data_IF_040086920006
#
_entry.id   IF_040086920006
#
_cell.length_a   1.000
_cell.length_b   1.000
_cell.length_c   1.000
_cell.angle_alpha   90.00
_cell.angle_beta   90.00
_cell.angle_gamma   90.00
#
_symmetry.space_group_name_H-M   'P 1'
#
loop_
_entity.id
_entity.type
_entity.pdbx_description
1 polymer ?
#
# COMPACT_ATOMS: atom_id res chain seq x y z
N UNK A 1 7.17 -10.28 -13.46
CA UNK A 1 7.21 -10.27 -12.19
C UNK A 1 7.84 -11.40 -11.83
N UNK A 2 8.84 -11.44 -11.39
CA UNK A 2 9.96 -13.55 -11.11
C UNK A 2 9.42 -13.51 -9.68
N UNK A 3 9.08 -13.17 -9.46
CA UNK A 3 9.05 -13.81 -7.91
C UNK A 3 7.48 -14.86 -7.77
N UNK A 4 6.15 -13.88 -8.27
CA UNK A 4 5.10 -14.99 -8.63
C UNK A 4 4.91 -15.90 -9.76
N UNK A 5 5.58 -15.56 -11.00
CA UNK A 5 5.82 -16.68 -11.94
C UNK A 5 6.45 -17.45 -11.78
N UNK A 6 7.65 -17.33 -10.71
CA UNK A 6 8.41 -18.74 -9.56
C UNK A 6 7.40 -19.53 -8.95
N UNK A 7 6.64 -18.83 -8.34
CA UNK A 7 5.89 -19.56 -6.86
C UNK A 7 5.05 -20.46 -7.70
N UNK A 8 4.57 -19.73 -9.45
CA UNK A 8 3.27 -20.09 -9.88
C UNK A 8 3.83 -21.06 -10.68
N UNK A 9 5.26 -21.03 -11.06
CA UNK A 9 5.89 -22.57 -11.52
C UNK A 9 6.33 -23.87 -11.02
N UNK A 10 6.23 -23.24 -9.55
CA UNK A 10 6.67 -24.41 -8.51
C UNK A 10 5.52 -24.63 -7.96
N UNK A 11 4.04 -24.43 -7.93
CA UNK A 11 3.52 -24.48 -6.91
C UNK A 11 3.24 -26.00 -7.86
N UNK A 12 2.68 -26.86 -6.64
CA UNK A 12 1.73 -28.64 -6.82
C UNK A 12 0.55 -28.11 -7.82
N UNK A 13 0.18 -29.27 -8.57
CA UNK A 13 -0.92 -28.75 -9.52
C UNK A 13 -2.50 -28.66 -9.07
N UNK A 14 -2.55 -28.78 -7.53
CA UNK A 14 -4.10 -28.35 -6.84
C UNK A 14 -4.03 -27.22 -6.51
N UNK A 15 -2.55 -25.95 -6.09
CA UNK A 15 -2.72 -25.14 -5.39
C UNK A 15 -2.47 -23.98 -6.75
N UNK A 16 -3.58 -23.44 -7.32
CA UNK A 16 -3.48 -22.67 -8.52
C UNK A 16 -4.31 -21.45 -8.34
N UNK A 17 -4.07 -20.76 -7.40
CA UNK A 17 -5.06 -19.51 -7.19
C UNK A 17 -3.66 -19.01 -6.52
N UNK A 18 -2.93 -17.86 -6.52
CA UNK A 18 -2.01 -17.07 -6.29
C UNK A 18 -2.98 -15.62 -5.76
N UNK A 19 -2.77 -15.11 -4.57
CA UNK A 19 -3.69 -14.04 -3.90
C UNK A 19 -2.06 -12.95 -3.93
N UNK A 20 -1.69 -12.03 -4.46
CA UNK A 20 -0.54 -11.04 -3.77
C UNK A 20 -1.32 -9.77 -3.58
N UNK A 21 -0.34 -9.15 -2.42
CA UNK A 21 -0.74 -8.15 -2.50
C UNK A 21 0.01 -6.51 -3.70
N UNK A 22 -0.19 -5.75 -3.82
CA UNK A 22 0.22 -4.89 -5.12
C UNK A 22 0.90 -4.11 -4.80
N UNK A 23 1.08 -3.82 -3.00
CA UNK A 23 2.04 -2.27 -2.63
C UNK A 23 3.32 -3.12 -2.09
N UNK A 24 4.15 -4.56 -2.63
CA UNK A 24 5.41 -4.82 -1.67
C UNK A 24 6.28 -5.58 -2.78
N UNK A 25 7.01 -4.83 -2.43
CA UNK A 25 8.41 -5.53 -3.68
C UNK A 25 9.21 -6.74 -3.02
N UNK A 26 9.29 -7.85 -3.34
CA UNK A 26 10.33 -9.08 -2.68
C UNK A 26 11.01 -9.36 -3.80
N UNK A 27 12.01 -9.00 -2.83
CA UNK A 27 13.97 -9.51 -3.51
C UNK A 27 14.36 -10.59 -3.27
N UNK A 28 14.22 -11.94 -3.87
CA UNK A 28 14.90 -13.04 -3.61
C UNK A 28 16.19 -12.92 -3.53
N UNK A 29 17.54 -13.61 -2.49
CA UNK A 29 18.75 -13.52 -2.57
C UNK A 29 19.25 -15.27 -2.69
N UNK A 30 17.81 -16.07 -2.70
CA UNK A 30 18.24 -17.24 -3.08
C UNK A 30 16.75 -18.07 -3.35
N UNK A 31 17.05 -19.10 -4.14
CA UNK A 31 16.01 -19.54 -4.99
C UNK A 31 14.94 -20.43 -3.96
N UNK A 32 13.27 -20.18 -4.62
CA UNK A 32 12.13 -19.75 -3.70
C UNK A 32 12.35 -21.84 -3.47
N UNK A 33 11.84 -21.68 -1.72
CA UNK A 33 11.57 -22.89 -1.39
C UNK A 33 10.67 -23.39 -2.34
N UNK A 34 10.81 -25.36 -2.41
CA UNK A 34 9.15 -25.58 -2.58
C UNK A 34 8.22 -25.49 -2.10
N UNK A 35 6.75 -25.41 -2.82
CA UNK A 35 5.46 -25.30 -2.53
C UNK A 35 5.22 -26.46 -1.74
N UNK A 36 4.58 -26.73 -0.09
CA UNK A 36 4.31 -28.36 0.22
C UNK A 36 3.11 -28.74 -0.39
N UNK A 37 3.63 -29.98 -0.46
CA UNK A 37 2.23 -31.03 -1.31
C UNK A 37 0.73 -30.90 -0.77
N UNK A 38 0.80 -31.01 0.66
CA UNK A 38 0.15 -31.18 1.69
C UNK A 38 -0.35 -29.86 2.43
N UNK A 39 -1.16 -28.96 1.50
CA UNK A 39 -1.56 -27.68 2.06
C UNK A 39 -3.06 -26.93 1.41
N UNK A 40 -3.65 -26.34 1.99
CA UNK A 40 -4.93 -25.92 1.09
C UNK A 40 -4.45 -24.38 0.91
N UNK A 41 -3.84 -23.75 1.76
CA UNK A 41 -3.42 -22.80 2.02
C UNK A 41 -1.62 -22.21 2.00
N UNK A 42 -1.14 -21.84 1.38
CA UNK A 42 0.35 -21.66 1.38
C UNK A 42 0.61 -20.13 1.42
N UNK A 43 1.06 -19.97 2.70
CA UNK A 43 1.57 -18.61 2.62
C UNK A 43 3.16 -18.03 3.21
N UNK A 44 3.53 -16.85 2.32
CA UNK A 44 5.11 -16.73 2.43
C UNK A 44 5.11 -15.83 3.39
N UNK A 45 6.44 -15.84 3.99
CA UNK A 45 6.96 -14.91 5.06
C UNK A 45 8.42 -14.97 4.93
N UNK A 46 8.93 -13.66 5.73
CA UNK A 46 10.02 -13.48 6.12
C UNK A 46 10.21 -13.36 7.73
N UNK A 47 11.72 -13.04 7.64
CA UNK A 47 11.97 -12.66 9.66
C UNK A 47 11.96 -11.07 9.52
N UNK A 48 11.28 -10.75 10.06
CA UNK A 48 12.02 -9.03 10.94
C UNK A 48 12.15 -8.99 12.03
N UNK A 49 12.77 -7.59 12.45
CA UNK A 49 12.60 -7.19 14.03
C UNK A 49 11.23 -7.01 14.19
N UNK A 50 10.92 -6.87 15.45
CA UNK A 50 9.62 -6.81 16.34
C UNK A 50 8.90 -5.37 15.81
N UNK A 51 9.83 -3.90 15.64
CA UNK A 51 9.55 -3.04 15.75
C UNK A 51 8.42 -3.02 14.21
N UNK A 52 8.95 -3.86 13.26
CA UNK A 52 8.40 -3.96 11.76
C UNK A 52 7.16 -4.66 12.13
N UNK A 53 6.64 -5.70 12.99
CA UNK A 53 5.73 -6.49 12.50
C UNK A 53 4.19 -6.06 13.54
N UNK A 54 4.83 -5.01 13.92
CA UNK A 54 3.60 -3.83 14.10
C UNK A 54 2.73 -3.87 13.13
N UNK A 55 2.81 -3.31 11.58
CA UNK A 55 2.91 -2.52 10.59
C UNK A 55 1.94 -3.87 9.66
N UNK A 56 2.35 -5.05 9.86
CA UNK A 56 1.89 -6.28 8.82
C UNK A 56 0.88 -7.56 9.32
N UNK A 57 0.93 -8.57 8.73
CA UNK A 57 0.26 -9.42 9.24
C UNK A 57 1.57 -10.41 10.02
N UNK A 58 1.44 -11.15 10.99
CA UNK A 58 2.26 -11.98 12.04
C UNK A 58 1.79 -12.95 11.75
N UNK A 59 2.29 -14.05 11.75
CA UNK A 59 2.60 -15.65 11.77
C UNK A 59 3.02 -16.61 12.75
N UNK A 60 2.22 -16.29 13.60
CA UNK A 60 3.16 -17.41 14.85
C UNK A 60 2.88 -19.21 14.39
N UNK A 61 4.45 -19.55 14.71
CA UNK A 61 4.21 -20.81 13.96
C UNK A 61 4.82 -22.10 15.59
N UNK A 62 4.24 -22.95 15.43
CA UNK A 62 4.69 -23.63 16.68
C UNK A 62 6.34 -24.14 16.64
N UNK A 63 6.94 -24.84 17.81
CA UNK A 63 8.10 -24.67 17.63
C UNK A 63 8.80 -25.89 17.07
N UNK A 64 7.72 -26.71 16.95
CA UNK A 64 7.88 -28.23 16.56
C UNK A 64 7.32 -28.49 15.09
N UNK A 65 6.74 -27.85 14.66
CA UNK A 65 6.29 -28.01 13.24
C UNK A 65 6.70 -26.04 12.77
N UNK A 66 7.71 -25.64 12.34
CA UNK A 66 8.38 -24.48 11.72
C UNK A 66 8.08 -24.25 10.48
N UNK A 67 7.03 -24.92 9.89
CA UNK A 67 6.37 -24.89 8.43
C UNK A 67 4.85 -24.49 8.78
N UNK A 68 4.02 -24.98 10.34
CA UNK A 68 2.40 -24.69 10.54
C UNK A 68 2.31 -23.74 11.19
N UNK A 69 0.88 -22.91 10.80
CA UNK A 69 0.61 -21.88 11.35
C UNK A 69 0.30 -22.60 12.29
N UNK A 70 0.21 -21.88 13.57
CA UNK A 70 -0.74 -21.84 15.33
C UNK A 70 -1.35 -20.84 15.08
N UNK A 71 -1.12 -19.65 14.50
CA UNK A 71 -2.53 -18.48 14.75
C UNK A 71 -1.50 -17.09 14.10
N UNK A 72 -2.38 -16.32 13.73
CA UNK A 72 -2.38 -15.49 12.91
C UNK A 72 -2.60 -13.93 13.94
N UNK A 73 -2.21 -13.10 13.64
CA UNK A 73 -2.45 -11.38 13.93
C UNK A 73 -2.30 -10.16 12.84
N UNK A 74 -3.29 -9.98 12.88
CA UNK A 74 -3.21 -8.22 11.74
C UNK A 74 -2.95 -7.46 12.22
N UNK A 75 -1.86 -6.56 12.36
CA UNK A 75 -1.01 -5.75 12.95
C UNK A 75 -1.21 -5.23 13.83
N UNK A 76 -0.79 -6.48 14.91
CA UNK A 76 -0.17 -6.48 16.54
C UNK A 76 -0.05 -5.16 17.19
N UNK A 77 -0.12 -5.27 18.26
CA UNK A 77 0.87 -4.41 19.58
C UNK A 77 2.22 -4.74 19.91
N UNK A 78 3.31 -4.26 20.02
CA UNK A 78 4.63 -4.81 20.46
C UNK A 78 4.05 -6.04 22.05
N UNK A 79 2.72 -5.49 22.31
CA UNK A 79 2.78 -6.09 23.77
C UNK A 79 2.13 -7.46 22.87
N UNK A 80 1.55 -7.75 22.67
CA UNK A 80 0.97 -9.35 21.93
C UNK A 80 1.95 -9.79 20.83
N UNK A 81 2.54 -8.84 20.54
CA UNK A 81 3.94 -10.10 20.10
C UNK A 81 4.58 -10.59 21.01
N UNK A 82 4.89 -10.14 22.07
CA UNK A 82 5.83 -10.54 23.23
C UNK A 82 4.68 -11.22 23.90
N UNK A 83 3.72 -11.78 24.07
CA UNK A 83 2.76 -12.48 24.53
C UNK A 83 2.84 -13.50 24.10
N UNK A 84 3.08 -13.33 22.60
CA UNK A 84 2.85 -15.26 21.72
C UNK A 84 4.39 -15.43 21.62
N UNK A 85 5.36 -14.94 21.23
CA UNK A 85 6.94 -15.06 21.05
C UNK A 85 7.48 -16.06 22.53
N UNK A 86 6.62 -16.04 23.47
CA UNK A 86 7.14 -17.15 24.47
C UNK A 86 7.30 -17.92 24.18
N UNK A 87 6.11 -18.58 23.48
CA UNK A 87 5.67 -19.77 23.25
C UNK A 87 6.11 -20.56 21.90
N UNK A 88 5.90 -19.48 20.76
CA UNK A 88 5.54 -19.60 19.10
C UNK A 88 7.22 -18.77 18.75
N UNK A 89 7.41 -19.61 17.47
CA UNK A 89 8.19 -18.71 16.01
C UNK A 89 7.19 -17.81 15.41
N UNK A 90 7.64 -15.98 15.39
CA UNK A 90 6.74 -15.55 14.46
C UNK A 90 7.42 -15.02 13.12
N UNK A 91 6.62 -14.62 11.98
CA UNK A 91 7.19 -14.63 11.03
C UNK A 91 6.31 -13.58 10.59
N UNK A 92 7.11 -12.69 9.35
CA UNK A 92 5.89 -11.34 9.46
C UNK A 92 5.38 -11.93 7.18
N UNK A 93 4.02 -12.09 7.36
CA UNK A 93 3.51 -12.08 6.36
C UNK A 93 3.92 -10.97 5.07
N UNK A 94 4.48 -11.52 3.65
CA UNK A 94 4.47 -11.06 2.66
C UNK A 94 3.34 -10.41 1.70
N UNK A 95 2.27 -10.98 1.75
CA UNK A 95 1.10 -10.65 1.29
C UNK A 95 0.79 -11.62 0.12
N UNK A 96 1.70 -12.61 0.22
CA UNK A 96 1.70 -13.61 -0.94
C UNK A 96 1.10 -14.96 -0.65
N UNK A 97 0.26 -15.80 -0.75
CA UNK A 97 -0.98 -16.33 -0.45
C UNK A 97 -1.29 -17.77 -1.88
N UNK A 98 -1.09 -18.60 -1.65
CA UNK A 98 -1.25 -19.50 -2.89
C UNK A 98 -2.57 -20.55 -2.28
N UNK A 99 -3.19 -20.36 -3.02
CA UNK A 99 -4.70 -21.08 -2.48
C UNK A 99 -4.98 -22.40 -3.40
N UNK A 100 -5.69 -23.41 -2.45
CA UNK A 100 -6.36 -24.81 -3.45
C UNK A 100 -7.65 -24.34 -3.82
N UNK A 101 -8.29 -25.31 -4.55
CA UNK A 101 -9.64 -24.94 -4.86
C UNK A 101 -10.94 -24.79 -3.35
N UNK A 102 -10.44 -25.83 -2.83
CA UNK A 102 -10.72 -25.80 -1.69
C UNK A 102 -10.83 -24.18 -0.60
N UNK A 103 -9.90 -24.06 -0.67
CA UNK A 103 -9.47 -22.92 0.26
C UNK A 103 -10.41 -22.02 -0.55
N UNK A 104 -10.40 -21.53 -1.93
CA UNK A 104 -11.37 -20.51 -3.03
C UNK A 104 -12.86 -20.57 -2.80
N UNK A 105 -13.71 -22.32 -2.55
CA UNK A 105 -14.55 -22.16 -2.35
C UNK A 105 -15.02 -21.72 -0.68
N UNK A 106 -14.23 -21.96 0.30
CA UNK A 106 -14.22 -21.45 1.31
C UNK A 106 -14.53 -20.10 1.22
N UNK A 107 -13.78 -19.54 0.89
CA UNK A 107 -13.56 -17.71 0.75
C UNK A 107 -14.94 -17.42 0.25
N UNK A 108 -15.26 -17.91 -1.08
CA UNK A 108 -16.64 -18.12 -1.53
C UNK A 108 -17.88 -17.59 -0.87
N UNK A 109 -17.87 -19.41 -0.06
CA UNK A 109 -18.82 -19.24 1.02
C UNK A 109 -19.33 -17.98 1.80
N UNK A 110 -17.62 -17.96 2.32
CA UNK A 110 -18.06 -16.47 3.51
C UNK A 110 -18.20 -15.63 3.26
N UNK A 111 -17.79 -15.11 1.79
CA UNK A 111 -18.52 -13.44 1.36
C UNK A 111 -19.54 -13.70 0.90
N UNK A 112 -20.40 -14.71 0.34
CA UNK A 112 -21.81 -14.93 0.25
C UNK A 112 -22.72 -15.12 1.59
N UNK A 113 -22.27 -15.39 2.86
CA UNK A 113 -22.55 -15.91 3.64
C UNK A 113 -23.33 -14.75 4.29
N UNK A 114 -25.09 -14.30 5.22
CA UNK A 114 -25.49 -13.52 5.09
C UNK A 114 -25.30 -12.66 6.37
N UNK A 115 -24.58 -12.88 7.06
CA UNK A 115 -24.40 -12.41 8.83
C UNK A 115 -23.44 -10.81 8.51
N UNK A 116 -22.73 -10.40 7.73
CA UNK A 116 -21.98 -9.41 7.93
C UNK A 116 -22.77 -8.08 7.90
N UNK A 117 -23.72 -7.50 8.66
CA UNK A 117 -24.24 -6.34 9.10
C UNK A 117 -23.67 -5.30 8.34
N UNK A 118 -22.54 -5.19 8.26
CA UNK A 118 -21.86 -3.86 7.74
C UNK A 118 -21.41 -3.64 6.50
N UNK A 119 -21.30 -4.73 5.49
CA UNK A 119 -20.77 -4.60 4.05
C UNK A 119 -21.32 -4.57 3.16
N UNK A 120 -20.98 -3.68 1.97
CA UNK A 120 -22.51 -3.87 0.82
C UNK A 120 -22.33 -4.80 0.21
N UNK A 121 -22.95 -5.02 -0.06
CA UNK A 121 -23.73 -6.26 -0.78
C UNK A 121 -23.37 -6.02 -2.14
N UNK A 122 -22.66 -6.62 -3.21
CA UNK A 122 -22.88 -6.65 -4.43
C UNK A 122 -23.99 -7.37 -5.60
N UNK A 123 -23.20 -6.47 -6.66
CA UNK A 123 -24.99 -7.24 -7.38
C UNK A 123 -24.66 -8.40 -7.85
N UNK A 124 -23.64 -9.18 -7.93
CA UNK A 124 -23.63 -10.67 -7.58
C UNK A 124 -23.97 -11.12 -6.04
N UNK A 125 -23.98 -10.88 -5.06
CA UNK A 125 -24.55 -11.18 -3.68
C UNK A 125 -23.06 -11.58 -3.02
N UNK A 126 -22.06 -11.46 -3.96
CA UNK A 126 -20.84 -11.18 -3.07
C UNK A 126 -21.08 -10.28 -1.53
N UNK A 127 -20.10 -10.33 -0.30
CA UNK A 127 -20.15 -9.17 0.48
C UNK A 127 -18.24 -9.07 0.51
N UNK A 128 -18.14 -8.10 1.16
CA UNK A 128 -16.94 -7.94 1.69
C UNK A 128 -16.45 -9.55 2.84
N UNK A 129 -15.00 -9.82 2.51
CA UNK A 129 -14.72 -10.84 3.34
C UNK A 129 -13.17 -10.86 3.22
N UNK A 130 -12.75 -10.04 4.45
CA UNK A 130 -11.15 -9.58 4.17
C UNK A 130 -10.37 -10.55 4.93
N UNK A 131 -9.69 -10.62 3.84
CA UNK A 131 -8.15 -11.85 3.84
C UNK A 131 -7.37 -11.84 5.26
N UNK A 132 -7.47 -10.42 5.77
CA UNK A 132 -6.32 -10.17 7.26
C UNK A 132 -6.70 -10.30 8.13
N UNK A 133 -7.85 -9.37 8.40
CA UNK A 133 -9.09 -9.15 9.53
C UNK A 133 -10.44 -10.24 9.76
N UNK A 134 -10.18 -11.23 8.71
CA UNK A 134 -11.33 -12.22 9.05
C UNK A 134 -10.70 -13.30 8.82
N UNK A 135 -10.65 -13.56 7.67
CA UNK A 135 -10.09 -15.06 7.09
C UNK A 135 -8.55 -15.53 7.79
N UNK A 136 -7.60 -14.84 7.93
CA UNK A 136 -6.21 -15.35 8.04
C UNK A 136 -5.96 -15.43 9.80
N UNK A 137 -7.70 -15.11 10.36
CA UNK A 137 -7.45 -14.83 12.14
C UNK A 137 -8.14 -16.23 12.41
N UNK A 138 -8.98 -16.97 11.57
CA UNK A 138 -9.94 -18.14 11.28
C UNK A 138 -8.58 -19.10 11.06
N UNK A 139 -7.33 -18.76 10.84
CA UNK A 139 -6.75 -20.24 10.12
C UNK A 139 -5.66 -20.37 11.17
N UNK A 140 -4.93 -21.66 11.12
CA UNK A 140 -4.08 -22.35 11.92
C UNK A 140 -4.73 -23.38 13.13
N UNK A 141 -3.95 -23.65 13.75
CA UNK A 141 -4.33 -24.83 15.02
C UNK A 141 -5.59 -23.70 15.93
N UNK A 142 -4.73 -22.69 16.77
CA UNK A 142 -5.25 -22.15 17.41
C UNK A 142 -5.61 -21.01 17.53
N UNK A 143 -6.49 -21.12 16.29
CA UNK A 143 -7.37 -19.47 15.48
C UNK A 143 -7.85 -18.28 16.96
N UNK A 144 -7.74 -17.21 16.25
CA UNK A 144 -8.19 -16.22 17.47
C UNK A 144 -9.64 -16.03 16.77
N UNK A 145 -10.33 -16.63 15.57
CA UNK A 145 -11.62 -16.47 15.19
C UNK A 145 -12.10 -17.38 15.06
N UNK A 146 -12.89 -18.01 15.22
CA UNK A 146 -13.60 -19.80 15.45
C UNK A 146 -14.36 -19.73 14.22
N UNK A 147 -14.33 -20.27 13.39
CA UNK A 147 -14.36 -20.67 12.21
C UNK A 147 -14.97 -22.12 11.18
N UNK A 148 -16.07 -23.06 11.91
CA UNK A 148 -15.41 -24.85 11.32
C UNK A 148 -15.05 -24.44 10.17
N UNK A 149 -15.80 -24.18 8.88
CA UNK A 149 -14.93 -23.91 7.43
C UNK A 149 -13.84 -23.79 7.23
N UNK A 150 -13.08 -22.70 7.44
CA UNK A 150 -11.64 -22.60 7.60
C UNK A 150 -10.89 -23.22 8.50
N UNK A 151 -11.12 -23.49 9.65
CA UNK A 151 -10.87 -24.57 10.04
C UNK A 151 -10.20 -25.71 9.93
N UNK A 152 -10.89 -26.25 8.54
CA UNK A 152 -10.36 -27.26 8.31
C UNK A 152 -9.40 -27.66 7.23
N UNK A 153 -8.95 -26.16 6.18
CA UNK A 153 -8.09 -25.75 5.57
C UNK A 153 -6.13 -26.31 6.56
N UNK A 154 -5.74 -26.91 5.19
CA UNK A 154 -4.54 -27.59 5.73
C UNK A 154 -3.50 -25.64 5.85
N UNK A 155 -3.15 -25.20 6.68
CA UNK A 155 -2.09 -24.07 6.24
C UNK A 155 -0.51 -24.54 6.52
N UNK A 156 0.24 -24.10 5.45
CA UNK A 156 1.59 -24.21 5.45
C UNK A 156 2.06 -22.43 5.32
N UNK A 157 3.39 -22.38 5.98
CA UNK A 157 4.38 -21.34 6.46
C UNK A 157 5.72 -21.46 5.32
N UNK A 158 5.79 -21.08 4.16
CA UNK A 158 7.21 -21.10 3.60
C UNK A 158 7.62 -19.72 3.72
N UNK A 159 9.20 -19.78 4.76
CA UNK A 159 9.72 -18.46 5.14
C UNK A 159 10.91 -18.46 4.26
N UNK A 160 11.01 -17.41 3.71
CA UNK A 160 11.85 -17.03 3.14
C UNK A 160 13.28 -15.92 4.03
N UNK A 161 13.81 -16.89 4.76
CA UNK A 161 15.29 -16.16 5.67
C UNK A 161 15.75 -14.98 4.93
N UNK A 162 16.25 -15.15 3.56
CA UNK A 162 17.19 -14.31 2.88
C UNK A 162 16.36 -13.28 2.00
N UNK A 163 14.62 -12.97 1.99
CA UNK A 163 14.52 -12.44 0.99
C UNK A 163 14.31 -10.93 1.39
N UNK A 164 14.38 -9.81 0.75
CA UNK A 164 14.04 -8.71 1.28
C UNK A 164 13.04 -7.95 0.66
N UNK A 165 12.51 -7.57 1.82
CA UNK A 165 11.03 -7.18 1.76
C UNK A 165 10.70 -5.43 1.92
N UNK A 166 10.17 -4.78 0.73
CA UNK A 166 10.16 -3.58 0.78
C UNK A 166 8.47 -3.28 0.48
N UNK A 167 8.03 -2.33 1.34
CA UNK A 167 6.61 -1.77 1.46
C UNK A 167 6.92 -0.54 0.86
N UNK A 168 5.11 -0.11 -0.16
CA UNK A 168 5.10 0.79 -1.26
C UNK A 168 3.61 1.53 -0.92
N UNK A 169 3.20 0.80 0.11
CA UNK A 169 1.94 1.33 1.05
C UNK A 169 1.78 2.69 1.38
N UNK A 170 2.86 3.31 2.00
CA UNK A 170 2.81 4.80 2.26
C UNK A 170 3.98 5.95 1.59
N UNK A 171 3.73 6.89 1.23
CA UNK A 171 4.61 7.25 0.68
C UNK A 171 6.17 8.06 1.31
N UNK A 172 6.15 7.77 2.64
CA UNK A 172 7.27 7.64 2.91
C UNK A 172 8.21 6.60 2.95
N UNK A 173 7.20 4.74 2.99
CA UNK A 173 7.80 3.64 2.42
C UNK A 173 8.40 3.43 0.75
N UNK A 174 7.92 4.40 0.15
CA UNK A 174 8.05 4.46 -0.93
C UNK A 174 9.96 5.01 -1.52
N UNK A 175 9.97 6.23 -0.64
CA UNK A 175 11.09 6.73 -0.98
C UNK A 175 12.21 6.32 0.25
N UNK A 176 11.86 6.13 1.35
CA UNK A 176 12.69 4.52 1.85
C UNK A 176 13.20 3.56 1.07
N UNK A 177 11.88 2.75 0.21
CA UNK A 177 12.38 1.36 0.06
C UNK A 177 12.83 1.89 -1.29
N UNK A 178 12.77 2.58 -2.29
CA UNK A 178 13.72 3.00 -3.43
C UNK A 178 15.14 3.37 -2.91
N UNK A 179 15.25 4.39 -1.84
CA UNK A 179 16.56 4.95 -1.70
C UNK A 179 17.43 3.54 -1.19
N UNK A 180 16.75 2.49 -0.17
CA UNK A 180 17.46 1.61 -0.10
C UNK A 180 17.24 0.67 -1.00
N UNK A 181 16.96 0.47 -1.87
CA UNK A 181 17.15 -0.25 -3.53
C UNK A 181 18.38 0.19 -4.26
N UNK A 182 18.24 1.69 -4.64
CA UNK A 182 20.05 2.11 -4.88
C UNK A 182 20.66 1.80 -4.27
N UNK A 183 20.73 1.89 -3.21
CA UNK A 183 22.14 1.90 -2.34
C UNK A 183 22.55 0.89 -2.04
N UNK A 184 22.07 -0.56 -2.59
CA UNK A 184 22.51 -1.92 -2.15
C UNK A 184 23.61 -2.60 -2.31
N UNK A 185 24.39 -1.69 -3.50
CA UNK A 185 25.86 -2.35 -3.34
C UNK A 185 26.68 -1.59 -2.11
N UNK A 186 26.36 -0.49 -1.44
CA UNK A 186 27.13 0.30 -0.54
C UNK A 186 26.98 -0.50 0.76
N UNK A 187 26.02 -1.14 1.08
CA UNK A 187 26.01 -0.86 2.61
C UNK A 187 24.49 -2.51 3.00
N UNK A 188 24.52 -3.05 4.06
CA UNK A 188 23.57 -4.11 4.52
C UNK A 188 22.28 -2.72 4.20
N UNK A 189 20.87 -3.39 3.58
CA UNK A 189 19.69 -2.94 3.83
C UNK A 189 19.56 -2.53 5.34
N UNK A 190 19.42 -3.20 6.01
CA UNK A 190 19.37 -2.68 7.69
C UNK A 190 20.30 -1.48 7.83
N UNK A 191 21.07 -1.56 7.96
CA UNK A 191 22.19 -0.81 8.18
C UNK A 191 21.70 0.76 7.53
N UNK A 192 21.68 0.52 5.93
CA UNK A 192 21.05 1.74 5.68
C UNK A 192 19.51 1.97 5.64
N UNK A 193 18.16 1.63 5.85
CA UNK A 193 17.51 1.85 6.21
C UNK A 193 17.23 2.83 7.76
N UNK A 194 18.30 2.33 9.00
CA UNK A 194 18.26 2.69 10.30
C UNK A 194 18.82 3.74 9.86
N UNK A 195 20.08 4.39 9.18
CA UNK A 195 20.71 5.21 8.89
C UNK A 195 20.30 6.34 8.10
N UNK A 196 19.08 6.05 7.04
CA UNK A 196 18.80 6.88 6.15
C UNK A 196 17.30 7.62 6.69
N UNK A 197 17.02 6.81 8.12
CA UNK A 197 15.66 8.13 8.74
C UNK A 197 16.49 8.59 9.29
N UNK A 198 17.72 9.26 9.53
CA UNK A 198 18.51 10.04 9.79
C UNK A 198 19.25 11.12 8.96
N UNK A 199 19.21 10.75 7.92
CA UNK A 199 20.08 11.21 6.66
C UNK A 199 19.24 11.60 5.45
N UNK A 200 19.25 12.77 4.84
CA UNK A 200 18.73 12.79 3.50
C UNK A 200 18.00 11.78 2.37
N UNK A 201 16.94 11.61 2.38
CA UNK A 201 16.06 10.70 1.70
C UNK A 201 15.46 11.49 0.31
N UNK A 202 16.43 11.44 -0.61
CA UNK A 202 15.84 12.09 -1.87
C UNK A 202 15.82 11.31 -3.03
N UNK A 203 14.74 11.20 -3.67
CA UNK A 203 14.71 10.70 -4.94
C UNK A 203 14.56 11.84 -6.11
N UNK A 204 15.33 11.46 -6.95
CA UNK A 204 15.16 12.24 -8.48
C UNK A 204 14.95 11.35 -9.88
N UNK A 205 14.08 11.09 -10.13
CA UNK A 205 13.95 10.19 -11.72
C UNK A 205 13.17 10.86 -12.70
N UNK A 206 14.39 10.82 -13.56
CA UNK A 206 13.78 11.24 -14.92
C UNK A 206 13.40 13.35 -14.08
N UNK A 207 13.98 13.88 -13.64
CA UNK A 207 13.68 14.72 -13.38
C UNK A 207 15.34 16.06 -13.55
N UNK A 208 14.48 17.20 -13.60
CA UNK A 208 15.50 18.38 -13.49
C UNK A 208 15.49 19.27 -12.45
N UNK A 209 16.27 19.46 -11.51
CA UNK A 209 16.23 19.92 -10.23
C UNK A 209 17.32 21.51 -10.52
N UNK A 210 16.27 22.79 -10.65
CA UNK A 210 17.17 23.78 -10.30
C UNK A 210 17.33 24.70 -9.22
N UNK A 211 16.43 24.01 -8.09
CA UNK A 211 16.30 24.91 -7.19
C UNK A 211 16.95 24.38 -6.26
N UNK A 212 17.64 25.66 -4.94
CA UNK A 212 18.79 24.70 -3.92
C UNK A 212 18.18 24.15 -3.35
N UNK A 213 18.66 22.94 -3.26
CA UNK A 213 17.85 22.09 -1.98
C UNK A 213 18.48 22.29 -0.38
N UNK A 214 17.67 22.28 0.36
CA UNK A 214 18.34 22.43 1.90
C UNK A 214 19.02 21.56 2.51
N UNK A 215 20.34 21.08 3.11
CA UNK A 215 20.99 20.14 3.53
C UNK A 215 19.95 19.30 4.75
N UNK A 216 19.00 19.48 4.89
CA UNK A 216 17.87 18.58 5.96
C UNK A 216 16.88 18.37 5.22
N UNK A 217 17.35 17.59 3.87
CA UNK A 217 15.90 17.16 2.70
C UNK A 217 15.69 15.64 3.14
N UNK A 218 14.85 15.57 4.43
CA UNK A 218 14.28 14.28 4.39
C UNK A 218 12.95 13.64 3.82
N UNK A 219 13.03 12.77 3.13
CA UNK A 219 12.00 12.05 2.58
C UNK A 219 11.16 13.21 0.80
N UNK A 220 12.18 12.96 0.13
CA UNK A 220 11.32 14.10 -1.27
C UNK A 220 11.59 12.93 -2.36
N UNK A 221 10.24 13.38 -3.03
CA UNK A 221 10.37 12.55 -4.09
C UNK A 221 9.95 13.42 -5.43
N UNK A 222 10.95 13.43 -6.64
CA UNK A 222 10.79 14.10 -7.72
C UNK A 222 10.89 13.52 -9.13
N UNK A 223 9.92 13.44 -9.80
CA UNK A 223 9.76 12.57 -10.92
C UNK A 223 9.08 13.08 -12.39
N UNK A 224 9.46 13.03 -13.53
CA UNK A 224 9.14 13.50 -14.42
C UNK A 224 9.24 14.77 -14.61
N UNK A 225 9.62 15.62 -14.05
CA UNK A 225 9.67 17.00 -13.73
C UNK A 225 10.68 17.90 -13.75
N UNK A 226 10.70 19.09 -14.36
CA UNK A 226 11.09 20.13 -14.42
C UNK A 226 11.39 21.34 -12.93
N UNK A 227 12.03 21.19 -12.02
CA UNK A 227 12.09 22.24 -10.68
C UNK A 227 12.53 23.39 -10.81
N UNK A 228 12.22 25.00 -11.22
CA UNK A 228 12.34 26.04 -11.74
C UNK A 228 13.55 26.20 -10.33
N UNK A 229 14.67 27.41 -10.84
CA UNK A 229 15.51 27.99 -9.41
C UNK A 229 15.00 28.86 -8.57
N UNK A 230 13.49 29.18 -9.06
CA UNK A 230 12.73 30.46 -8.39
C UNK A 230 11.81 29.26 -7.11
N UNK A 231 12.23 28.13 -7.07
CA UNK A 231 11.37 26.98 -6.06
C UNK A 231 11.85 26.86 -4.73
N UNK A 232 11.37 26.92 -3.42
CA UNK A 232 12.17 26.53 -2.18
C UNK A 232 11.04 25.14 -1.82
N UNK A 233 11.47 23.91 -1.69
CA UNK A 233 10.85 23.32 -1.35
C UNK A 233 11.40 22.52 -0.12
N UNK A 234 10.64 22.39 0.85
CA UNK A 234 11.14 21.90 2.25
C UNK A 234 10.70 20.11 2.15
N UNK A 235 10.90 19.90 3.19
CA UNK A 235 11.15 18.16 3.77
C UNK A 235 9.61 17.21 3.08
N UNK A 236 9.80 15.94 3.20
CA UNK A 236 8.54 15.25 3.25
C UNK A 236 7.40 15.61 2.01
N UNK A 237 7.96 15.89 0.86
CA UNK A 237 7.11 16.40 -0.51
C UNK A 237 7.54 15.42 -1.81
N UNK A 238 6.46 15.29 -2.39
CA UNK A 238 6.44 14.73 -3.31
C UNK A 238 6.26 15.67 -5.01
N UNK A 239 6.80 15.48 -5.96
CA UNK A 239 7.00 16.67 -7.21
C UNK A 239 6.29 15.60 -8.40
N UNK A 240 5.38 16.25 -9.09
CA UNK A 240 5.28 14.74 -10.55
C UNK A 240 4.74 15.52 -11.40
N UNK A 241 5.17 15.00 -12.57
CA UNK A 241 4.91 16.53 -13.62
C UNK A 241 4.73 17.41 -13.97
N UNK A 242 5.35 17.88 -13.37
CA UNK A 242 5.99 19.43 -13.20
C UNK A 242 6.53 19.65 -14.83
N UNK A 243 6.06 20.54 -15.55
CA UNK A 243 6.77 20.89 -16.44
C UNK A 243 8.05 21.60 -16.92
N UNK A 244 8.63 22.18 -17.91
CA UNK A 244 9.83 23.22 -17.65
C UNK A 244 8.66 24.59 -17.44
N UNK A 245 8.96 25.25 -16.39
CA UNK A 245 8.87 26.47 -16.65
C UNK A 245 9.63 26.98 -15.56
N UNK A 246 8.97 28.61 -15.37
CA UNK A 246 10.16 29.60 -14.80
C UNK A 246 9.07 30.47 -13.15
N UNK A 247 8.65 29.47 -12.87
CA UNK A 247 7.70 29.83 -11.69
C UNK A 247 8.46 30.09 -10.49
N UNK A 248 8.05 30.96 -9.46
CA UNK A 248 8.60 30.83 -8.23
C UNK A 248 7.34 30.53 -7.35
N UNK A 249 7.31 29.33 -6.60
CA UNK A 249 6.45 28.66 -5.76
C UNK A 249 7.40 28.48 -4.57
N UNK A 250 6.39 28.62 -3.14
CA UNK A 250 7.20 28.18 -1.76
C UNK A 250 6.23 26.85 -1.46
N UNK A 251 6.84 25.43 -1.55
CA UNK A 251 6.40 24.27 -1.25
C UNK A 251 6.48 24.05 0.53
N UNK A 252 5.40 24.04 0.93
CA UNK A 252 5.80 23.82 2.93
C UNK A 252 5.96 22.57 2.83
N UNK A 253 6.61 22.11 4.25
CA UNK A 253 6.73 20.77 4.78
C UNK A 253 5.31 20.08 4.22
N UNK A 254 5.12 18.52 4.00
CA UNK A 254 4.03 17.86 4.15
C UNK A 254 2.86 17.60 3.10
N UNK A 255 3.59 18.84 2.03
CA UNK A 255 3.07 19.01 0.79
C UNK A 255 3.29 18.48 -0.28
N UNK A 256 2.72 17.77 -1.13
CA UNK A 256 3.26 17.27 -2.79
C UNK A 256 1.96 17.98 -3.45
N UNK A 257 2.68 18.09 -4.75
CA UNK A 257 2.04 18.22 -5.81
C UNK A 257 2.19 17.74 -7.35
N UNK A 258 1.06 17.33 -7.68
CA UNK A 258 1.42 16.47 -8.89
C UNK A 258 0.76 17.49 -9.97
N UNK A 259 1.21 17.77 -11.11
CA UNK A 259 0.92 18.72 -12.49
C UNK A 259 0.54 17.81 -13.49
N UNK A 260 -0.79 17.73 -13.90
CA UNK A 260 -1.46 16.67 -15.30
C UNK A 260 -1.52 17.79 -16.12
N UNK A 261 -0.95 17.66 -17.32
CA UNK A 261 -1.61 18.49 -19.04
C UNK A 261 -2.97 18.22 -18.89
N UNK A 262 -3.70 19.11 -19.46
CA UNK A 262 -5.16 19.30 -19.66
C UNK A 262 -5.28 19.52 -21.61
N UNK A 263 -6.19 17.97 -22.06
CA UNK A 263 -5.94 18.25 -23.15
C UNK A 263 -7.56 18.93 -23.88
N UNK A 264 -7.42 19.27 -24.70
CA UNK A 264 -9.00 19.85 -25.42
C UNK A 264 -9.94 18.89 -25.87
N UNK A 265 -11.41 18.62 -25.71
CA UNK A 265 -11.65 17.68 -26.06
C UNK A 265 -11.63 16.98 -27.59
N UNK A 266 -11.78 15.60 -27.55
CA UNK A 266 -11.25 15.00 -29.02
C UNK A 266 -9.49 15.26 -29.03
N UNK A 267 -9.23 15.06 -27.64
CA UNK A 267 -7.90 14.40 -27.60
C UNK A 267 -6.78 15.33 -28.48
N UNK A 268 -7.05 16.34 -28.89
CA UNK A 268 -5.91 17.36 -29.77
C UNK A 268 -4.93 18.00 -28.45
N UNK A 269 -4.40 19.13 -29.73
CA UNK A 269 -3.57 19.97 -28.14
C UNK A 269 -3.62 20.33 -27.23
N UNK A 270 -2.57 20.32 -26.16
CA UNK A 270 -2.47 20.64 -24.82
C UNK A 270 -3.05 21.93 -24.72
N UNK A 271 -4.01 22.06 -23.87
CA UNK A 271 -4.67 23.30 -23.61
C UNK A 271 -3.91 24.17 -22.60
N UNK A 272 -3.84 23.46 -21.70
CA UNK A 272 -2.99 23.64 -20.28
C UNK A 272 -2.21 22.66 -19.01
N UNK A 273 -2.05 23.31 -17.88
CA UNK A 273 -1.79 22.45 -16.85
C UNK A 273 -3.19 22.68 -15.23
N UNK A 274 -2.95 21.22 -14.85
CA UNK A 274 -3.75 21.49 -13.47
C UNK A 274 -2.85 21.03 -12.64
N UNK A 275 -2.50 21.56 -11.49
CA UNK A 275 -1.78 21.34 -10.55
C UNK A 275 -2.66 21.05 -9.23
N UNK A 276 -2.50 19.73 -8.74
CA UNK A 276 -3.38 18.95 -7.87
C UNK A 276 -2.28 18.74 -6.68
N UNK A 277 -2.64 19.79 -5.61
CA UNK A 277 -1.69 19.36 -3.96
C UNK A 277 -2.67 18.50 -3.21
N UNK A 278 -1.54 17.90 -2.64
CA UNK A 278 -1.90 16.81 -1.59
C UNK A 278 -1.22 16.94 -0.90
N UNK A 279 -1.11 16.28 0.74
CA UNK A 279 -0.98 15.81 2.04
C UNK A 279 0.18 14.86 1.76
N UNK A 280 1.30 14.96 2.41
CA UNK A 280 2.43 13.66 2.45
C UNK A 280 1.90 12.41 2.67
N UNK A 281 0.88 12.48 4.06
CA UNK A 281 0.11 11.45 4.80
C UNK A 281 -0.81 11.55 4.71
N UNK A 282 -1.30 12.04 3.13
CA UNK A 282 -3.19 11.76 3.00
C UNK A 282 -3.06 10.42 2.46
N UNK A 283 -4.25 9.50 3.51
CA UNK A 283 -4.46 8.22 2.94
C UNK A 283 -5.42 7.96 1.85
N UNK A 284 -6.05 8.95 1.49
CA UNK A 284 -7.19 8.94 0.22
C UNK A 284 -8.08 7.78 0.20
N UNK A 285 -8.57 7.74 1.84
CA UNK A 285 -9.87 6.82 1.97
C UNK A 285 -10.02 7.09 3.32
N UNK A 286 -11.74 6.72 3.36
CA UNK A 286 -12.49 6.78 4.20
C UNK A 286 -13.82 7.85 4.14
N UNK A 287 -14.68 7.71 5.45
CA UNK A 287 -15.86 8.80 4.77
C UNK A 287 -15.45 10.39 5.21
N UNK A 288 -15.89 11.18 4.04
CA UNK A 288 -15.45 12.44 4.17
C UNK A 288 -16.20 13.60 4.90
N UNK A 289 -17.27 12.34 5.76
CA UNK A 289 -18.10 13.25 6.92
C UNK A 289 -17.53 13.14 8.28
N UNK A 290 -16.27 11.97 7.97
CA UNK A 290 -16.09 11.29 9.22
C UNK A 290 -14.30 12.30 9.53
N UNK A 291 -14.16 13.10 11.20
CA UNK A 291 -13.19 14.16 11.15
C UNK A 291 -11.63 13.66 10.84
N UNK A 292 -11.76 12.10 10.94
CA UNK A 292 -10.31 11.38 10.76
C UNK A 292 -10.50 11.40 8.80
N UNK A 293 -10.58 11.78 8.33
CA UNK A 293 -10.37 12.26 6.41
C UNK A 293 -9.87 13.01 6.51
N UNK A 294 -8.60 13.30 6.35
CA UNK A 294 -8.10 14.52 5.86
C UNK A 294 -7.35 14.68 4.64
N UNK A 295 -7.30 15.94 4.64
CA UNK A 295 -6.60 16.52 3.02
C UNK A 295 -6.00 17.26 3.57
N UNK A 296 -4.37 17.42 3.15
CA UNK A 296 -3.21 18.36 3.34
C UNK A 296 -3.27 18.59 4.67
N UNK A 297 -3.77 17.12 5.58
CA UNK A 297 -3.40 17.80 6.88
C UNK A 297 -4.36 18.04 7.69
N UNK A 298 -5.64 18.52 7.14
CA UNK A 298 -6.74 19.00 8.09
C UNK A 298 -7.63 17.92 7.64
N UNK A 299 -8.98 18.01 8.45
CA UNK A 299 -10.31 17.33 8.16
C UNK A 299 -10.73 17.86 6.49
N UNK A 300 -11.28 17.54 5.93
CA UNK A 300 -11.51 17.51 4.35
C UNK A 300 -12.62 18.84 4.63
N UNK A 301 -13.73 18.64 5.65
CA UNK A 301 -14.44 19.84 5.67
C UNK A 301 -13.98 21.03 6.35
N UNK A 302 -13.12 20.90 7.37
CA UNK A 302 -12.47 22.29 7.56
C UNK A 302 -11.71 22.77 6.02
N UNK A 303 -10.82 21.98 5.41
CA UNK A 303 -10.15 22.43 4.37
C UNK A 303 -11.27 23.00 3.00
N UNK A 304 -12.62 22.43 3.19
CA UNK A 304 -13.18 23.15 1.68
C UNK A 304 -13.86 24.31 2.51
N UNK A 305 -14.15 24.37 3.24
CA UNK A 305 -14.75 25.59 4.43
C UNK A 305 -13.79 26.86 4.35
N UNK A 306 -12.03 26.33 4.05
CA UNK A 306 -11.14 27.46 4.17
C UNK A 306 -11.40 27.79 2.59
N UNK A 307 -11.60 26.86 1.34
CA UNK A 307 -11.61 27.25 0.13
C UNK A 307 -13.11 27.61 -0.32
N UNK A 308 -14.14 27.88 0.35
CA UNK A 308 -15.08 27.97 0.12
C UNK A 308 -15.85 27.37 -0.63
N UNK A 309 -15.78 25.79 -0.73
CA UNK A 309 -16.68 24.93 -1.23
C UNK A 309 -17.15 24.11 -0.06
N UNK A 310 -18.63 23.44 -0.77
CA UNK A 310 -19.12 22.73 -0.03
C UNK A 310 -18.89 21.45 -0.49
N UNK A 311 -19.23 19.88 0.42
CA UNK A 311 -19.06 18.81 0.43
C UNK A 311 -19.98 17.92 -0.79
N UNK A 312 -20.88 19.20 -1.54
CA UNK A 312 -21.36 18.29 -1.97
C UNK A 312 -20.72 18.36 -3.97
N UNK A 313 -20.00 18.93 -3.81
CA UNK A 313 -18.23 19.68 -4.61
C UNK A 313 -17.80 17.85 -5.15
N UNK A 314 -17.66 16.94 -3.61
CA UNK A 314 -16.59 15.92 -4.04
C UNK A 314 -17.82 14.85 -4.52
N UNK A 315 -18.76 14.78 -4.19
CA UNK A 315 -19.77 13.80 -4.45
C UNK A 315 -20.33 13.62 -6.06
N UNK A 316 -20.34 14.80 -6.67
CA UNK A 316 -20.74 14.54 -7.98
C UNK A 316 -21.76 14.05 -8.33
N UNK A 317 -23.06 14.44 -7.10
CA UNK A 317 -24.67 14.10 -7.37
C UNK A 317 -24.64 12.55 -6.56
N UNK A 318 -23.61 12.08 -6.44
CA UNK A 318 -23.92 10.30 -5.91
C UNK A 318 -23.54 10.69 -4.63
N UNK A 319 -24.71 9.84 -3.81
CA UNK A 319 -24.53 9.27 -2.88
C UNK A 319 -23.28 8.45 -2.26
N UNK A 320 -21.99 8.21 -2.58
CA UNK A 320 -20.54 7.80 -2.40
C UNK A 320 -19.92 8.97 -1.24
N UNK A 321 -20.33 8.93 -0.12
CA UNK A 321 -19.88 9.53 0.96
C UNK A 321 -18.19 9.04 1.10
N UNK A 322 -17.66 8.52 0.37
CA UNK A 322 -16.32 7.83 0.64
C UNK A 322 -15.20 8.30 -0.21
N UNK A 323 -13.91 8.65 0.03
CA UNK A 323 -13.01 9.06 -0.56
C UNK A 323 -12.65 7.51 -0.92
N UNK A 324 -12.32 7.34 -2.33
CA UNK A 324 -11.46 6.36 -2.77
C UNK A 324 -10.50 7.14 -3.62
N UNK A 325 -9.67 6.21 -3.72
CA UNK A 325 -8.39 6.35 -4.80
C UNK A 325 -8.78 5.47 -6.39
N UNK A 326 -10.37 5.20 -6.33
CA UNK A 326 -10.54 4.23 -7.22
C UNK A 326 -10.58 4.98 -8.70
N UNK A 327 -9.56 5.08 -9.81
CA UNK A 327 -9.87 5.03 -11.10
C UNK A 327 -10.78 4.25 -11.77
N UNK A 328 -11.93 4.90 -12.11
CA UNK A 328 -13.12 4.33 -12.59
C UNK A 328 -13.37 4.60 -14.18
N UNK A 329 -12.59 3.80 -14.99
CA UNK A 329 -12.90 4.26 -16.27
C UNK A 329 -14.08 3.71 -16.76
N UNK A 330 -15.44 4.38 -17.05
CA UNK A 330 -16.35 4.57 -17.82
C UNK A 330 -16.29 4.78 -19.36
N UNK A 331 -17.16 4.09 -19.76
CA UNK A 331 -17.21 4.00 -21.35
C UNK A 331 -17.73 4.99 -21.75
N UNK A 332 -18.12 5.96 -21.30
CA UNK A 332 -18.41 7.95 -22.09
C UNK A 332 -17.15 8.80 -21.60
N UNK A 333 -16.73 9.65 -22.68
CA UNK A 333 -15.74 10.44 -22.63
C UNK A 333 -15.69 11.31 -21.40
N UNK A 334 -14.62 11.17 -20.85
CA UNK A 334 -13.82 12.64 -19.77
C UNK A 334 -14.68 13.00 -19.01
N UNK A 335 -14.64 12.43 -17.61
CA UNK A 335 -15.47 13.50 -16.63
C UNK A 335 -14.52 13.55 -15.64
N UNK A 336 -14.41 15.16 -15.07
CA UNK A 336 -13.54 16.15 -14.55
C UNK A 336 -12.96 15.37 -13.21
N UNK A 337 -11.72 15.18 -13.05
CA UNK A 337 -11.38 15.08 -12.07
C UNK A 337 -11.16 16.44 -11.23
N UNK A 338 -12.16 16.83 -9.76
CA UNK A 338 -12.35 17.67 -9.52
C UNK A 338 -11.96 18.16 -7.96
N UNK A 339 -10.69 17.12 -7.87
CA UNK A 339 -10.28 17.52 -6.88
C UNK A 339 -9.39 18.21 -7.05
N UNK A 340 -9.44 19.49 -6.82
CA UNK A 340 -8.89 21.14 -6.27
C UNK A 340 -8.08 20.95 -7.66
N UNK A 341 -8.36 21.19 -8.35
CA UNK A 341 -7.58 21.70 -9.92
C UNK A 341 -7.56 23.48 -9.20
N UNK A 342 -6.04 23.70 -9.28
CA UNK A 342 -5.53 25.20 -9.59
C UNK A 342 -5.46 25.26 -11.40
N UNK A 343 -5.92 25.88 -11.64
CA UNK A 343 -5.65 26.32 -13.30
C UNK A 343 -4.65 27.75 -13.22
N UNK A 344 -3.38 27.40 -13.75
CA UNK A 344 -2.69 28.21 -14.52
C UNK A 344 -3.28 28.92 -15.75
N UNK A 345 -3.81 29.60 -15.99
CA UNK A 345 -3.56 30.04 -17.22
C UNK A 345 -2.11 30.80 -17.36
N UNK A 346 -0.96 30.48 -18.30
CA UNK A 346 -0.07 31.27 -18.53
C UNK A 346 -0.36 31.58 -20.29
#
# INVERSE_FOLDING_TARGET
MPLYEEVMRRAPSHLRTLVSCGDVLILLNQPLPPAPEEADVVCYAVREEVDRLRNHGVFFLSHEAPDELDMMLQKPSIREIHEYTATRRCVMDIGLWLLSDRAVRVLRTRSMAGSHTKCSVFADGFREYDLYGEFGLALGKQPLRHDPLVQQLRVKIVTLPEARFFHYGTTEDMILSTVAIQNTERSSEKFLRTTMSRHPAAVFQNARVHATLAEDQRSTWVENSEVSAGWSLQHHSVITGLPRNTWTLHVPAYVCIDVVPVRGEGGGDKQGWVVRPYGFNDIFRGYITEESTEFLGMPIECWLRKHDLRIETLTNGNNANMLTSSVQRSSRGVRRWRILAFSFFG
#
